data_IF_114685232715
#
_entry.id   IF_114685232715
#
_cell.length_a   1.000
_cell.length_b   1.000
_cell.length_c   1.000
_cell.angle_alpha   90.00
_cell.angle_beta   90.00
_cell.angle_gamma   90.00
#
_symmetry.space_group_name_H-M   'P 1'
#
loop_
_entity.id
_entity.type
_entity.pdbx_description
1 polymer ?
#
# COMPACT_ATOMS: atom_id res chain seq x y z
N UNK A 1 -1.75 15.74 -33.63
CA UNK A 1 -0.67 15.04 -32.94
C UNK A 1 -1.04 14.40 -31.37
N UNK A 2 -2.61 14.90 -30.52
CA UNK A 2 -2.76 14.79 -29.42
C UNK A 2 -4.04 13.24 -30.10
N UNK A 3 -4.69 13.20 -31.16
CA UNK A 3 -5.65 12.01 -31.11
C UNK A 3 -5.35 10.50 -31.63
N UNK A 4 -3.78 10.63 -32.23
CA UNK A 4 -3.11 9.35 -32.70
C UNK A 4 -2.78 8.93 -31.34
N UNK A 5 -2.06 9.41 -30.70
CA UNK A 5 -1.39 9.31 -29.25
C UNK A 5 -2.59 8.88 -28.10
N UNK A 6 -3.94 9.07 -28.02
CA UNK A 6 -4.93 8.76 -27.30
C UNK A 6 -5.65 7.22 -28.02
N UNK A 7 -5.19 7.04 -29.74
CA UNK A 7 -5.67 5.64 -30.07
C UNK A 7 -4.55 5.28 -29.76
N UNK A 8 -3.49 5.34 -30.13
CA UNK A 8 -2.47 3.98 -29.32
C UNK A 8 -2.56 3.51 -28.11
N UNK A 9 -2.68 4.63 -26.91
CA UNK A 9 -3.18 4.30 -25.79
C UNK A 9 -4.61 3.43 -25.26
N UNK A 10 -5.06 3.77 -25.92
CA UNK A 10 -6.85 3.03 -26.06
C UNK A 10 -6.47 1.93 -26.67
N UNK A 11 -5.57 1.15 -27.81
CA UNK A 11 -5.36 0.22 -28.24
C UNK A 11 -4.67 -0.45 -27.50
N UNK A 12 -3.69 -0.01 -26.81
CA UNK A 12 -2.66 -0.50 -25.64
C UNK A 12 -3.86 -1.30 -24.91
N UNK A 13 -4.42 -0.83 -24.45
CA UNK A 13 -5.31 -0.97 -23.23
C UNK A 13 -6.51 -1.81 -23.57
N UNK A 14 -6.53 -2.16 -24.59
CA UNK A 14 -7.80 -3.54 -25.43
C UNK A 14 -7.09 -4.25 -25.82
N UNK A 15 -5.91 -4.23 -25.73
CA UNK A 15 -4.96 -5.68 -26.06
C UNK A 15 -4.78 -6.37 -24.78
N UNK A 16 -4.72 -5.40 -24.17
CA UNK A 16 -4.60 -6.13 -22.33
C UNK A 16 -5.69 -6.89 -21.49
N UNK A 17 -7.06 -6.01 -22.00
CA UNK A 17 -7.92 -6.66 -21.82
C UNK A 17 -8.88 -5.75 -20.44
N UNK A 18 -7.80 -4.79 -20.51
CA UNK A 18 -8.23 -3.21 -19.62
C UNK A 18 -8.80 -2.42 -20.10
N UNK A 19 -10.31 -1.83 -19.29
CA UNK A 19 -11.05 -0.78 -19.44
C UNK A 19 -10.14 0.22 -20.13
N UNK A 20 -10.96 0.70 -21.52
CA UNK A 20 -10.33 1.66 -22.12
C UNK A 20 -11.16 2.91 -21.68
N UNK A 21 -12.33 3.35 -21.03
CA UNK A 21 -12.33 4.49 -20.52
C UNK A 21 -11.65 5.32 -20.02
N UNK A 22 -11.56 6.83 -20.36
CA UNK A 22 -10.61 7.67 -19.88
C UNK A 22 -11.32 9.04 -19.46
N UNK A 23 -10.57 9.07 -18.03
CA UNK A 23 -10.52 9.98 -17.31
C UNK A 23 -9.80 11.25 -17.19
N UNK A 24 -9.89 12.31 -17.45
CA UNK A 24 -9.09 13.74 -17.70
C UNK A 24 -7.64 13.12 -18.35
N UNK A 25 -8.10 12.52 -19.59
CA UNK A 25 -7.03 12.22 -20.26
C UNK A 25 -6.03 11.00 -20.15
N UNK A 26 -6.71 10.27 -19.02
CA UNK A 26 -5.43 9.38 -18.71
C UNK A 26 -6.69 8.01 -18.41
N UNK A 27 -6.35 6.85 -18.79
CA UNK A 27 -7.39 5.68 -18.26
C UNK A 27 -7.67 5.15 -17.17
N UNK A 28 -9.43 5.24 -16.90
CA UNK A 28 -9.86 5.50 -15.32
C UNK A 28 -9.56 4.30 -14.39
N UNK A 29 -8.48 2.98 -14.69
CA UNK A 29 -7.77 2.32 -13.58
C UNK A 29 -6.56 2.97 -13.53
N UNK A 30 -5.99 3.87 -14.03
CA UNK A 30 -5.16 4.80 -12.93
C UNK A 30 -5.79 5.37 -12.04
N UNK A 31 -6.87 5.88 -11.87
CA UNK A 31 -7.52 6.04 -10.68
C UNK A 31 -8.32 5.28 -9.77
N UNK A 32 -8.09 4.14 -9.96
CA UNK A 32 -8.54 3.16 -8.98
C UNK A 32 -7.25 2.48 -8.13
N UNK A 33 -5.99 2.38 -9.03
CA UNK A 33 -4.50 2.50 -8.49
C UNK A 33 -4.04 3.37 -7.72
N UNK A 34 -5.03 4.85 -8.05
CA UNK A 34 -4.25 6.15 -7.02
C UNK A 34 -5.56 6.10 -5.95
N UNK A 35 -7.01 5.44 -5.96
CA UNK A 35 -7.37 5.64 -4.70
C UNK A 35 -6.75 4.13 -3.50
N UNK A 36 -6.42 3.11 -4.44
CA UNK A 36 -5.84 1.60 -3.77
C UNK A 36 -5.19 2.13 -2.94
N UNK A 37 -3.77 2.50 -3.40
CA UNK A 37 -2.63 3.30 -3.04
C UNK A 37 -2.79 3.79 -2.09
N UNK A 38 -3.66 5.08 -2.31
CA UNK A 38 -3.82 6.16 -1.23
C UNK A 38 -4.43 5.58 0.32
N UNK A 39 -5.56 4.65 0.21
CA UNK A 39 -6.71 4.15 0.99
C UNK A 39 -5.40 2.97 1.71
N UNK A 40 -4.38 2.46 0.98
CA UNK A 40 -3.13 1.50 1.33
C UNK A 40 -2.85 2.75 2.49
N UNK A 41 -1.66 3.87 1.96
CA UNK A 41 -0.83 4.14 2.84
C UNK A 41 -1.27 5.44 3.84
N UNK A 42 -2.63 5.41 3.75
CA UNK A 42 -3.54 5.96 4.92
C UNK A 42 -3.18 4.59 6.02
N UNK A 43 -4.20 3.75 5.48
CA UNK A 43 -3.95 2.86 7.05
C UNK A 43 -2.38 2.15 7.27
N UNK A 44 -1.52 2.38 6.33
CA UNK A 44 0.24 2.28 6.75
C UNK A 44 0.77 3.29 7.99
N UNK A 45 0.46 4.21 7.13
CA UNK A 45 1.10 5.46 8.12
C UNK A 45 0.33 5.84 9.32
N UNK A 46 -1.19 5.67 9.22
CA UNK A 46 -1.75 5.83 10.65
C UNK A 46 -1.44 4.96 11.37
N UNK A 47 -1.42 3.77 10.74
CA UNK A 47 -0.53 2.57 11.93
C UNK A 47 0.64 2.70 12.62
N UNK A 48 1.55 2.80 11.70
CA UNK A 48 2.75 3.40 12.12
C UNK A 48 3.26 4.14 13.46
N UNK A 49 2.06 5.38 12.98
CA UNK A 49 1.91 6.28 13.82
C UNK A 49 1.47 6.50 15.21
N UNK A 50 0.77 5.28 15.73
CA UNK A 50 -0.27 4.97 16.36
C UNK A 50 0.33 3.45 16.97
N UNK A 51 1.74 2.82 16.25
CA UNK A 51 1.98 1.88 16.97
C UNK A 51 3.16 1.71 18.01
N UNK A 52 3.97 2.86 18.15
CA UNK A 52 4.69 3.29 19.06
C UNK A 52 4.03 3.82 19.92
N UNK A 53 3.45 4.95 20.02
CA UNK A 53 2.43 5.33 21.40
C UNK A 53 1.52 4.41 21.99
N UNK A 54 0.95 3.68 20.84
CA UNK A 54 -0.03 2.22 21.60
C UNK A 54 1.19 1.46 22.81
N UNK A 55 2.64 1.25 21.86
CA UNK A 55 3.38 0.10 23.16
C UNK A 55 3.69 0.85 24.46
N UNK A 56 4.35 1.92 24.16
CA UNK A 56 4.51 3.03 25.53
C UNK A 56 3.57 3.56 26.56
N UNK A 57 2.17 3.54 25.70
CA UNK A 57 1.29 3.86 26.60
C UNK A 57 0.84 3.26 28.12
N UNK A 58 1.47 3.95 28.99
CA UNK A 58 0.45 2.76 29.97
C UNK A 58 -1.11 2.23 30.38
N UNK A 59 -0.65 0.53 30.50
CA UNK A 59 -1.69 -0.20 30.87
C UNK A 59 -3.20 0.17 31.42
N UNK A 60 -2.71 1.08 32.28
CA UNK A 60 -4.01 1.99 32.80
C UNK A 60 -4.78 2.75 31.69
N UNK A 61 -4.27 2.76 30.23
CA UNK A 61 -4.54 3.75 29.28
C UNK A 61 -4.86 2.84 28.09
N UNK A 62 -5.13 1.02 28.20
CA UNK A 62 -5.19 0.39 27.37
C UNK A 62 -3.91 0.37 26.59
N UNK A 63 -2.53 0.84 27.17
CA UNK A 63 -1.48 0.34 25.95
C UNK A 63 -0.94 -0.71 26.68
N UNK A 64 0.24 -1.11 26.25
CA UNK A 64 1.34 -1.94 26.77
C UNK A 64 2.19 -1.93 27.96
N UNK A 65 2.65 -0.38 27.85
CA UNK A 65 3.59 0.41 29.30
C UNK A 65 5.04 -0.46 29.18
N UNK A 66 5.43 -0.56 27.50
CA UNK A 66 6.62 -0.79 27.27
C UNK A 66 7.51 0.40 27.61
N UNK A 67 8.88 -0.57 27.50
CA UNK A 67 9.87 0.65 27.55
C UNK A 67 10.12 1.45 25.98
N UNK A 68 10.77 2.58 25.56
CA UNK A 68 10.99 3.34 24.61
C UNK A 68 11.90 2.60 24.16
N UNK A 69 13.17 1.52 23.97
CA UNK A 69 13.72 1.00 23.51
C UNK A 69 13.24 -0.05 22.89
N UNK A 70 12.18 -0.97 24.08
CA UNK A 70 11.99 -2.42 23.00
C UNK A 70 10.77 -1.99 22.08
N UNK A 71 9.47 -0.56 22.40
CA UNK A 71 9.12 -0.42 21.56
C UNK A 71 9.76 0.10 20.19
N UNK A 72 10.96 0.81 19.98
CA UNK A 72 11.68 0.96 18.96
C UNK A 72 12.32 -0.14 18.44
N UNK A 73 13.12 -1.22 18.97
CA UNK A 73 13.18 -2.21 18.63
C UNK A 73 12.44 -3.06 17.47
N UNK A 74 10.98 -3.03 18.03
CA UNK A 74 9.96 -4.07 17.16
C UNK A 74 10.23 -2.92 15.96
N UNK A 75 9.69 -1.90 16.08
CA UNK A 75 9.08 -1.03 15.12
C UNK A 75 10.80 -0.53 14.08
N UNK A 76 11.80 -0.99 14.33
CA UNK A 76 12.66 -0.74 13.88
C UNK A 76 12.72 -2.08 12.72
N UNK A 77 12.43 -3.53 13.65
CA UNK A 77 11.95 -4.52 12.84
C UNK A 77 11.18 -4.53 11.44
N UNK A 78 10.21 -4.51 12.23
CA UNK A 78 8.97 -4.12 11.43
C UNK A 78 9.35 -3.49 10.50
N UNK A 79 9.42 -2.59 10.41
CA UNK A 79 9.92 -1.02 9.45
C UNK A 79 10.96 -1.94 8.38
N UNK A 80 12.27 -2.26 8.59
CA UNK A 80 12.93 -3.15 8.07
C UNK A 80 12.49 -3.86 7.34
N UNK A 81 11.63 -4.94 7.96
CA UNK A 81 11.12 -6.63 7.16
C UNK A 81 9.75 -5.44 5.79
N UNK A 82 9.34 -4.59 6.10
CA UNK A 82 8.52 -4.02 5.32
C UNK A 82 9.26 -3.43 4.31
N UNK A 83 10.47 -3.05 4.54
CA UNK A 83 11.26 -2.53 3.41
C UNK A 83 11.88 -3.84 2.72
N UNK A 84 12.27 -4.86 2.92
CA UNK A 84 12.87 -5.98 2.58
C UNK A 84 11.72 -6.91 1.98
N UNK A 85 10.64 -7.17 2.01
CA UNK A 85 10.05 -8.31 1.79
C UNK A 85 9.33 -7.74 0.41
N UNK A 86 9.04 -6.39 -0.27
CA UNK A 86 8.61 -5.92 -2.14
C UNK A 86 9.92 -6.91 -2.82
N UNK A 87 11.35 -6.79 -2.28
CA UNK A 87 11.88 -7.90 -3.04
C UNK A 87 11.76 -9.24 -3.62
N UNK A 88 11.19 -9.80 -2.73
CA UNK A 88 10.67 -11.44 -3.10
C UNK A 88 8.95 -10.94 -3.54
N UNK A 89 8.25 -9.81 -2.92
CA UNK A 89 7.08 -10.21 -3.62
C UNK A 89 6.81 -9.78 -5.15
N UNK A 90 8.11 -9.02 -5.83
CA UNK A 90 7.97 -8.30 -6.97
C UNK A 90 8.17 -9.66 -7.97
N UNK A 91 9.53 -10.67 -6.94
CA UNK A 91 9.60 -11.82 -7.65
C UNK A 91 9.19 -12.82 -8.13
N UNK A 92 8.22 -13.34 -6.66
CA UNK A 92 6.33 -13.83 -7.02
C UNK A 92 5.74 -13.30 -8.04
N UNK A 93 5.54 -12.37 -8.08
CA UNK A 93 4.41 -11.64 -8.89
C UNK A 93 5.14 -12.02 -10.17
N UNK A 94 6.41 -11.61 -10.88
CA UNK A 94 7.15 -12.15 -11.95
C UNK A 94 6.95 -13.66 -12.35
N UNK A 95 7.11 -14.09 -11.71
CA UNK A 95 7.12 -15.80 -11.78
C UNK A 95 6.41 -16.38 -11.89
N UNK A 96 5.13 -16.02 -10.81
CA UNK A 96 4.31 -16.84 -10.76
C UNK A 96 2.92 -16.54 -10.78
N UNK A 97 2.30 -15.79 -10.42
CA UNK A 97 1.13 -15.12 -9.90
C UNK A 97 0.61 -13.87 -11.00
N UNK A 98 1.81 -12.73 -11.49
CA UNK A 98 1.31 -11.81 -12.12
C UNK A 98 1.07 -11.01 -11.75
N UNK A 99 1.10 -9.39 -11.86
CA UNK A 99 0.45 -8.61 -11.03
C UNK A 99 -0.39 -7.59 -10.46
N UNK A 100 -1.57 -8.21 -10.85
CA UNK A 100 -2.88 -8.28 -10.66
C UNK A 100 -3.54 -8.92 -9.04
N UNK A 101 -2.90 -10.19 -9.31
CA UNK A 101 -3.30 -11.43 -8.48
C UNK A 101 -2.31 -11.14 -7.24
N UNK A 102 -1.22 -10.63 -7.40
CA UNK A 102 -0.34 -10.37 -6.50
C UNK A 102 -0.71 -9.14 -5.55
N UNK A 103 -1.44 -8.27 -6.12
CA UNK A 103 -1.79 -7.09 -5.62
C UNK A 103 -3.39 -7.82 -4.87
N UNK A 104 -3.97 -8.00 -5.79
CA UNK A 104 -5.15 -8.60 -5.01
C UNK A 104 -4.62 -9.43 -3.54
N UNK A 105 -3.93 -10.65 -3.42
CA UNK A 105 -3.39 -11.39 -2.51
C UNK A 105 -2.85 -10.21 -1.38
N UNK A 106 -1.84 -9.44 -1.50
CA UNK A 106 -1.67 -8.68 -0.49
C UNK A 106 -2.38 -7.92 -0.17
N UNK A 107 -3.19 -7.24 -0.47
CA UNK A 107 -4.40 -6.06 -0.28
C UNK A 107 -5.29 -7.09 0.91
N UNK A 108 -5.94 -8.57 0.76
CA UNK A 108 -6.38 -9.21 1.37
C UNK A 108 -5.48 -9.88 2.77
N UNK A 109 -4.54 -10.44 2.72
CA UNK A 109 -3.68 -10.45 3.68
C UNK A 109 -3.25 -9.17 4.99
N UNK A 110 -2.86 -8.15 4.14
CA UNK A 110 -3.00 -6.73 4.97
C UNK A 110 -4.32 -6.33 5.07
N UNK A 111 -5.59 -6.21 4.74
CA UNK A 111 -6.84 -6.78 5.25
C UNK A 111 -7.05 -7.53 6.40
N UNK A 112 -6.44 -8.57 6.72
CA UNK A 112 -6.86 -9.66 7.45
C UNK A 112 -5.40 -9.25 8.76
N UNK A 113 -4.33 -8.81 8.68
CA UNK A 113 -3.38 -7.94 9.34
C UNK A 113 -3.86 -6.70 10.11
N UNK A 114 -4.75 -6.09 9.85
CA UNK A 114 -5.25 -5.52 10.43
C UNK A 114 -6.69 -6.29 11.35
N UNK A 115 -7.33 -6.76 10.31
CA UNK A 115 -8.43 -7.79 11.34
C UNK A 115 -7.82 -7.93 12.69
N UNK A 116 -6.53 -9.07 12.42
CA UNK A 116 -6.36 -9.71 13.81
C UNK A 116 -5.48 -8.95 14.98
N UNK A 117 -4.89 -7.08 14.14
CA UNK A 117 -4.59 -6.47 15.35
C UNK A 117 -5.59 -6.04 16.17
N UNK A 118 -6.52 -5.49 15.66
CA UNK A 118 -8.20 -5.32 16.06
C UNK A 118 -8.55 -6.09 17.30
N UNK A 119 -7.79 -7.42 17.58
CA UNK A 119 -8.20 -8.65 18.70
C UNK A 119 -7.37 -8.50 19.50
N UNK A 120 -5.86 -7.76 19.39
CA UNK A 120 -5.14 -7.69 20.38
C UNK A 120 -5.56 -7.91 21.45
N UNK A 121 -6.90 -7.25 22.67
CA UNK A 121 -7.22 -6.95 23.38
C UNK A 121 -7.50 -8.67 24.38
N UNK A 122 -7.75 -9.47 23.18
CA UNK A 122 -7.95 -11.07 23.11
C UNK A 122 -7.12 -11.62 23.65
N UNK A 123 -6.06 -11.58 23.04
CA UNK A 123 -4.09 -12.14 22.81
C UNK A 123 -3.63 -11.47 22.51
N UNK A 124 -2.25 -11.26 23.32
CA UNK A 124 -1.62 -10.30 22.23
C UNK A 124 -0.65 -10.77 21.42
N UNK A 125 -0.91 -12.25 20.88
CA UNK A 125 -0.66 -12.93 19.89
C UNK A 125 -0.99 -12.39 18.37
N UNK A 126 -2.22 -12.13 18.79
CA UNK A 126 -3.24 -11.30 17.44
C UNK A 126 -2.32 -10.16 16.79
N UNK A 127 -2.04 -9.49 17.58
CA UNK A 127 -1.12 -8.30 17.58
C UNK A 127 0.54 -8.77 16.70
N UNK A 128 0.65 -9.71 16.87
CA UNK A 128 2.31 -9.92 16.37
C UNK A 128 1.66 -10.83 15.17
N UNK A 129 0.85 -11.67 15.33
CA UNK A 129 0.05 -11.92 13.71
C UNK A 129 -0.04 -10.95 12.53
N UNK A 130 -1.20 -9.96 12.94
CA UNK A 130 -1.15 -8.61 12.48
C UNK A 130 -0.48 -8.19 11.91
N UNK A 131 1.09 -7.75 12.70
CA UNK A 131 2.18 -7.45 12.32
C UNK A 131 3.03 -8.17 11.12
N UNK A 132 3.43 -9.75 10.86
CA UNK A 132 3.62 -10.47 10.21
C UNK A 132 3.01 -10.38 9.02
N UNK A 133 1.11 -10.55 8.86
CA UNK A 133 0.52 -10.28 7.71
C UNK A 133 0.26 -9.21 7.23
N UNK A 134 0.73 -8.02 7.47
CA UNK A 134 1.35 -6.42 7.21
C UNK A 134 2.27 -6.37 6.31
N UNK A 135 3.12 -7.23 7.04
CA UNK A 135 4.69 -7.30 6.63
C UNK A 135 4.67 -8.54 4.76
N UNK A 136 4.00 -9.60 4.99
CA UNK A 136 3.75 -9.73 4.14
C UNK A 136 2.94 -9.65 2.91
N UNK A 137 2.27 -8.89 3.24
CA UNK A 137 0.93 -8.29 2.45
C UNK A 137 1.45 -7.38 2.23
N UNK A 138 2.15 -6.26 2.33
CA UNK A 138 2.81 -5.22 2.08
C UNK A 138 4.03 -5.55 0.65
N UNK A 139 4.60 -6.97 1.03
CA UNK A 139 5.52 -7.35 -0.01
C UNK A 139 5.14 -7.49 -1.18
N UNK A 140 4.14 -7.97 -0.98
CA UNK A 140 3.05 -8.60 -2.19
C UNK A 140 2.43 -7.50 -3.00
N UNK A 141 2.32 -6.57 -2.15
CA UNK A 141 1.39 -5.22 -2.79
C UNK A 141 2.25 -3.93 -3.42
N UNK A 142 3.30 -3.78 -2.71
CA UNK A 142 3.74 -2.63 -3.36
C UNK A 142 4.11 -2.11 -4.25
N UNK A 143 5.35 -3.34 -4.67
CA UNK A 143 6.27 -3.35 -5.85
C UNK A 143 4.95 -3.65 -7.45
N UNK A 144 4.15 -4.21 -7.15
CA UNK A 144 3.30 -4.84 -8.01
C UNK A 144 2.43 -3.88 -8.44
N UNK A 145 1.99 -2.47 -7.24
CA UNK A 145 1.09 -1.82 -7.86
C UNK A 145 1.66 -0.45 -8.72
N UNK A 146 3.26 -0.36 -8.42
CA UNK A 146 3.57 0.49 -9.27
C UNK A 146 3.73 -0.03 -10.77
N UNK A 147 4.36 -0.95 -10.72
CA UNK A 147 4.31 -2.13 -12.06
C UNK A 147 3.51 -2.15 -12.61
N UNK A 148 1.87 -2.18 -11.70
CA UNK A 148 0.47 -2.01 -12.95
C UNK A 148 0.78 -0.69 -13.23
N UNK A 149 0.77 0.17 -12.88
CA UNK A 149 0.51 1.52 -13.27
C UNK A 149 1.49 2.03 -14.69
N UNK A 150 2.67 1.41 -14.73
CA UNK A 150 3.87 1.56 -15.98
C UNK A 150 3.29 0.26 -16.86
N UNK A 151 2.16 -0.55 -16.67
CA UNK A 151 1.65 -1.31 -17.72
C UNK A 151 0.48 -0.82 -18.24
N UNK A 152 -0.07 0.34 -17.59
CA UNK A 152 -1.22 1.51 -18.43
C UNK A 152 -0.85 1.96 -19.43
N UNK A 153 0.36 2.43 -19.73
CA UNK A 153 0.83 3.12 -21.14
C UNK A 153 2.01 2.09 -21.83
N UNK A 154 1.94 2.81 -23.25
CA UNK A 154 3.26 2.54 -23.97
C UNK A 154 4.30 2.85 -23.50
N UNK A 155 5.48 2.15 -23.73
CA UNK A 155 6.87 2.77 -23.20
C UNK A 155 6.93 4.40 -24.02
N UNK A 156 6.54 4.41 -25.03
CA UNK A 156 6.71 5.34 -25.81
C UNK A 156 5.85 6.89 -25.32
N UNK A 157 4.64 6.50 -24.34
CA UNK A 157 3.35 7.46 -24.42
C UNK A 157 4.35 8.56 -23.43
N UNK A 158 4.00 9.60 -23.90
CA UNK A 158 4.69 10.93 -23.23
C UNK A 158 2.80 11.12 -21.88
N UNK A 159 2.33 10.07 -21.75
CA UNK A 159 1.79 10.30 -20.50
C UNK A 159 1.69 9.28 -19.75
N UNK A 160 2.80 8.69 -19.57
CA UNK A 160 3.60 7.71 -18.74
C UNK A 160 3.95 8.44 -17.55
N UNK A 161 4.75 9.62 -17.63
CA UNK A 161 5.05 10.42 -16.45
C UNK A 161 4.14 11.07 -15.82
N UNK A 162 3.06 11.35 -16.14
CA UNK A 162 1.95 12.25 -15.98
C UNK A 162 1.37 11.35 -14.81
N UNK A 163 0.57 9.98 -15.78
CA UNK A 163 0.22 9.01 -14.70
C UNK A 163 1.25 8.62 -13.35
N UNK A 164 2.33 8.25 -13.58
CA UNK A 164 3.32 8.14 -12.41
C UNK A 164 2.75 9.31 -11.32
N UNK A 165 3.23 10.76 -11.86
CA UNK A 165 2.87 11.45 -10.96
C UNK A 165 1.39 11.57 -10.05
N UNK A 166 0.63 11.29 -10.88
CA UNK A 166 -0.60 11.50 -10.38
C UNK A 166 -0.95 10.13 -9.33
N UNK A 167 -0.13 9.29 -9.97
CA UNK A 167 -0.41 8.18 -8.61
C UNK A 167 0.24 8.52 -7.34
N UNK A 168 1.42 9.30 -7.32
CA UNK A 168 2.42 9.83 -6.17
C UNK A 168 2.11 10.34 -5.59
N UNK A 169 0.82 11.43 -6.34
CA UNK A 169 0.13 12.49 -5.49
C UNK A 169 -0.85 11.46 -4.33
N UNK A 170 -1.42 10.15 -5.19
CA UNK A 170 -2.05 9.30 -4.03
C UNK A 170 -1.63 8.77 -3.02
N UNK A 171 -0.16 8.43 -2.87
CA UNK A 171 0.92 7.65 -1.82
C UNK A 171 0.73 9.01 -1.07
N UNK A 172 1.00 10.18 -1.64
CA UNK A 172 1.92 11.31 -0.86
C UNK A 172 0.80 11.91 0.33
N UNK A 173 -0.47 12.52 -0.53
CA UNK A 173 -2.11 12.59 0.27
C UNK A 173 -2.69 11.33 0.90
N UNK A 174 -2.46 9.88 1.20
CA UNK A 174 -2.69 9.21 2.11
C UNK A 174 -1.69 9.13 3.12
N UNK A 175 -0.08 9.18 2.72
CA UNK A 175 0.78 9.30 3.84
C UNK A 175 0.17 10.33 5.05
N UNK A 176 -0.04 11.68 4.31
CA UNK A 176 -0.23 12.84 4.96
C UNK A 176 -1.95 12.72 5.82
N UNK A 177 -2.65 12.29 5.63
CA UNK A 177 -4.09 11.82 5.81
C UNK A 177 -3.83 11.13 7.18
N UNK A 178 -2.84 9.86 6.84
CA UNK A 178 -2.77 8.70 7.99
C UNK A 178 -1.76 9.27 9.06
N UNK A 179 -0.87 9.65 8.40
CA UNK A 179 -0.47 10.36 9.82
C UNK A 179 -0.82 11.98 10.55
N UNK A 180 -1.52 12.72 10.06
CA UNK A 180 -2.32 13.53 10.55
C UNK A 180 -3.54 13.20 11.58
N UNK A 181 -4.17 12.08 10.83
CA UNK A 181 -5.88 12.39 11.40
C UNK A 181 -5.16 10.95 12.85
N UNK A 182 -4.36 9.88 12.43
CA UNK A 182 -4.09 8.71 13.55
C UNK A 182 -3.19 9.51 14.57
N UNK A 183 -1.88 10.42 14.47
CA UNK A 183 -1.39 11.12 15.16
C UNK A 183 -2.49 12.03 16.46
N UNK A 184 -3.66 12.65 15.81
CA UNK A 184 -4.55 13.26 16.35
C UNK A 184 -4.96 12.53 17.38
N UNK A 185 -5.57 11.57 16.84
CA UNK A 185 -6.71 10.40 17.34
C UNK A 185 -5.57 9.61 18.90
N UNK A 186 -4.44 9.89 18.35
CA UNK A 186 -3.79 9.29 19.45
C UNK A 186 -3.10 10.06 20.35
N UNK A 187 -3.16 11.44 20.55
CA UNK A 187 -2.70 12.00 21.70
C UNK A 187 -4.16 12.34 22.69
#
# INVERSE_FOLDING_TARGET
>A
MNQEKDQELVQHLAKQGVDVKMVMGHPASLFVLFFTEMWERFSYYGMRALLTVFLITEISKQGWGWSNQDAMELYAWYTGLVYLTPLIGGMIADKLTGYRKAILLGALIMTLGHASMALEGTSQSFFYVGLVLMILGNGLFKPNISSMVGQLYPDTSAKKDAGYTIFYMGINSGAFLGMLLCGYIGE
#
